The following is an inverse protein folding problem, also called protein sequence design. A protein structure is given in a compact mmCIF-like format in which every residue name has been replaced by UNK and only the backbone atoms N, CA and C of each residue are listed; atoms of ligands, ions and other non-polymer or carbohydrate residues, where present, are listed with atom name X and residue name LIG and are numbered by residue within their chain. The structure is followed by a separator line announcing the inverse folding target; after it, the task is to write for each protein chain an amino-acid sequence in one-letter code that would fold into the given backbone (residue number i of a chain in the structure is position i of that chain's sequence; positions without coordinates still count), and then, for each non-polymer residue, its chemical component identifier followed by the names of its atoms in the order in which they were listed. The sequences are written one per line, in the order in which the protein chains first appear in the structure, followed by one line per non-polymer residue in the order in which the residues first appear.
data_IF_409767048580
#
_entry.id   IF_409767048580
#
_cell.length_a   1.000
_cell.length_b   1.000
_cell.length_c   1.000
_cell.angle_alpha   90.00
_cell.angle_beta   90.00
_cell.angle_gamma   90.00
#
_symmetry.space_group_name_H-M   'P 1'
#
loop_
_entity.id
_entity.type
_entity.pdbx_description
1 polymer ?
#
# COMPACT_ATOMS: atom_id res chain seq x y z
N UNK A 1 2.36 -22.80 0.26
CA UNK A 1 2.83 -21.27 -0.08
C UNK A 1 2.32 -20.48 1.44
N UNK A 2 3.36 -19.77 1.86
CA UNK A 2 3.32 -19.19 3.62
C UNK A 2 3.19 -18.00 3.16
N UNK A 3 2.36 -17.38 3.83
CA UNK A 3 2.22 -15.93 4.03
C UNK A 3 3.85 -15.63 4.97
N UNK A 4 4.42 -14.40 4.21
CA UNK A 4 5.97 -14.06 4.83
C UNK A 4 5.64 -12.43 5.92
N UNK A 5 4.71 -11.71 5.29
CA UNK A 5 4.29 -10.59 5.75
C UNK A 5 2.70 -10.61 5.90
N UNK A 6 2.10 -10.06 6.36
CA UNK A 6 0.03 -10.18 6.41
C UNK A 6 0.07 -9.09 6.19
N UNK A 7 0.75 -8.10 6.23
CA UNK A 7 0.56 -6.73 5.40
C UNK A 7 1.58 -5.93 4.90
N UNK A 8 1.82 -5.99 3.43
CA UNK A 8 2.41 -4.92 2.85
C UNK A 8 2.01 -4.14 2.19
N UNK A 9 2.75 -2.90 1.65
CA UNK A 9 2.59 -1.52 0.68
C UNK A 9 3.71 -1.74 -1.06
N UNK A 10 3.00 -1.99 -1.53
CA UNK A 10 3.46 -1.17 -3.09
C UNK A 10 3.63 0.21 -3.29
N UNK A 11 5.03 1.17 -3.36
CA UNK A 11 4.58 2.73 -3.45
C UNK A 11 5.10 2.69 -4.50
N UNK A 12 4.02 3.47 -5.89
CA UNK A 12 4.42 4.33 -6.98
C UNK A 12 4.94 6.15 -6.76
N UNK A 13 6.02 6.20 -6.54
CA UNK A 13 6.43 7.80 -6.72
C UNK A 13 6.01 8.39 -7.76
N UNK A 14 5.41 9.26 -8.20
CA UNK A 14 5.35 10.19 -9.17
C UNK A 14 5.30 11.50 -9.05
N UNK A 15 6.70 12.12 -8.97
CA UNK A 15 6.85 13.99 -8.87
C UNK A 15 5.89 14.02 -7.55
N UNK A 16 5.26 15.02 -7.70
CA UNK A 16 4.43 15.25 -6.17
C UNK A 16 3.26 14.40 -6.07
N UNK A 17 2.89 13.38 -6.63
CA UNK A 17 2.54 12.42 -6.29
C UNK A 17 2.77 10.92 -5.64
N UNK A 18 2.26 10.34 -4.97
CA UNK A 18 2.21 9.32 -4.39
C UNK A 18 1.21 7.93 -4.72
N UNK A 19 1.22 6.87 -5.36
CA UNK A 19 0.17 5.95 -5.35
C UNK A 19 0.67 4.88 -4.37
N UNK A 20 0.03 4.07 -3.15
CA UNK A 20 0.41 3.36 -2.83
C UNK A 20 -0.88 2.22 -2.23
N UNK A 21 -0.31 0.93 -2.68
CA UNK A 21 -1.26 -0.09 -2.90
C UNK A 21 -0.58 -0.94 -1.24
N UNK A 22 -2.04 -0.71 -0.53
CA UNK A 22 -1.71 -1.93 0.45
C UNK A 22 -2.38 -2.98 0.19
N UNK A 23 -1.55 -4.63 0.46
CA UNK A 23 -1.83 -5.59 0.74
C UNK A 23 -2.27 -6.05 2.33
N UNK A 24 -3.24 -6.61 2.28
CA UNK A 24 -3.20 -7.29 3.50
C UNK A 24 -3.78 -8.51 3.93
N UNK A 25 -4.06 -9.70 4.43
CA UNK A 25 -4.28 -10.75 4.41
C UNK A 25 -4.62 -11.09 5.93
N UNK A 26 -5.77 -12.11 6.47
CA UNK A 26 -5.72 -12.48 7.54
C UNK A 26 -5.44 -14.30 7.31
N UNK A 27 -5.67 -14.90 6.10
CA UNK A 27 -5.08 -16.10 5.57
C UNK A 27 -4.54 -16.10 4.78
N UNK A 28 -3.79 -17.14 4.11
CA UNK A 28 -3.15 -17.23 2.78
C UNK A 28 -4.77 -17.09 1.39
N UNK A 29 -5.81 -17.70 1.89
CA UNK A 29 -6.70 -17.86 0.68
C UNK A 29 -7.23 -16.39 0.29
N UNK A 30 -7.49 -15.35 1.18
CA UNK A 30 -8.01 -14.10 0.99
C UNK A 30 -6.96 -12.98 1.17
N UNK A 31 -6.11 -12.31 0.07
CA UNK A 31 -5.92 -11.35 -0.09
C UNK A 31 -6.51 -10.09 -0.54
N UNK A 32 -7.20 -8.94 0.68
CA UNK A 32 -6.89 -7.40 0.32
C UNK A 32 -6.23 -6.53 0.08
N UNK A 33 -6.65 -6.03 -1.04
CA UNK A 33 -5.78 -5.09 -1.54
C UNK A 33 -6.54 -3.63 -1.75
N UNK A 34 -5.75 -2.38 -1.53
CA UNK A 34 -6.62 -0.92 -1.42
C UNK A 34 -5.61 0.02 -2.17
N UNK A 35 -6.32 0.41 -3.10
CA UNK A 35 -5.16 1.53 -3.64
C UNK A 35 -5.53 3.09 -3.64
N UNK A 36 -4.70 3.70 -2.65
CA UNK A 36 -5.29 5.45 -2.51
C UNK A 36 -3.97 6.31 -3.20
N UNK A 37 -4.28 7.05 -3.59
CA UNK A 37 -2.95 8.53 -3.67
C UNK A 37 -3.10 8.80 -3.06
N UNK A 38 -1.79 10.06 -2.91
CA UNK A 38 -1.55 10.52 -1.78
C UNK A 38 -0.16 12.26 -2.15
N UNK A 39 -0.44 12.83 -1.56
CA UNK A 39 0.88 13.85 -1.89
C UNK A 39 2.09 13.72 -1.96
N UNK A 40 3.09 14.06 -2.06
CA UNK A 40 4.51 13.07 -1.06
C UNK A 40 4.75 14.30 -0.17
N UNK A 41 3.84 15.19 0.08
CA UNK A 41 4.10 16.71 0.81
C UNK A 41 3.30 16.81 1.89
N UNK A 42 3.49 16.84 3.04
CA UNK A 42 2.13 17.29 4.07
C UNK A 42 1.59 18.61 3.79
N UNK A 43 0.33 18.45 3.86
CA UNK A 43 0.04 19.98 3.42
C UNK A 43 -0.07 21.23 4.05
N UNK A 44 0.59 20.97 5.52
CA UNK A 44 1.44 21.97 6.34
C UNK A 44 2.07 21.73 6.63
N UNK A 45 3.40 22.14 7.18
CA UNK A 45 4.24 21.71 8.63
C UNK A 45 4.15 23.74 8.67
#
# INVERSE_FOLDING_TARGET
MEVLLERCAGMDVHQETIVVCVMSTETIVEVHSEIRTFGTMTKHL
#
